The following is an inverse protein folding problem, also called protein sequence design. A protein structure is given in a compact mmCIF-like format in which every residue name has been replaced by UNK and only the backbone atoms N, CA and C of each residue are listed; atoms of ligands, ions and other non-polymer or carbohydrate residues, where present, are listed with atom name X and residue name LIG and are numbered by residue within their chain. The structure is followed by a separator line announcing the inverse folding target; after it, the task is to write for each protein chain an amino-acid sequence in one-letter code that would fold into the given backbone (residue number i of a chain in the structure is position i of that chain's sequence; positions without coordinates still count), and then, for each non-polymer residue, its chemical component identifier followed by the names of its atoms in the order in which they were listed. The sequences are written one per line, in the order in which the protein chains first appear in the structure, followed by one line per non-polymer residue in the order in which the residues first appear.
data_IF_705793210884
#
_entry.id   IF_705793210884
#
_cell.length_a   1.000
_cell.length_b   1.000
_cell.length_c   1.000
_cell.angle_alpha   90.00
_cell.angle_beta   90.00
_cell.angle_gamma   90.00
#
_symmetry.space_group_name_H-M   'P 1'
#
loop_
_entity.id
_entity.type
_entity.pdbx_description
1 polymer ?
#
# COMPACT_ATOMS: atom_id res chain seq x y z
N UNK A 1 -27.14 12.24 -6.67
CA UNK A 1 -26.21 12.08 -5.17
C UNK A 1 -27.06 11.23 -3.95
N UNK A 2 -26.83 10.03 -4.26
CA UNK A 2 -27.41 9.05 -3.60
C UNK A 2 -26.77 8.02 -4.15
N UNK A 3 -25.50 6.79 -3.59
CA UNK A 3 -25.41 5.50 -3.46
C UNK A 3 -23.56 5.29 -3.95
N UNK A 4 -23.25 5.76 -3.24
CA UNK A 4 -22.17 5.12 -2.51
C UNK A 4 -21.74 3.75 -2.31
N UNK A 5 -21.75 2.46 -3.14
CA UNK A 5 -21.64 1.71 -2.53
C UNK A 5 -20.23 1.05 -2.10
N UNK A 6 -19.84 1.92 -1.63
CA UNK A 6 -18.86 1.54 -0.19
C UNK A 6 -19.15 1.91 1.03
N UNK A 7 -18.92 0.88 2.11
CA UNK A 7 -18.84 0.88 3.26
C UNK A 7 -19.76 1.90 4.54
N UNK A 8 -20.83 0.94 4.33
CA UNK A 8 -21.93 1.19 5.46
C UNK A 8 -21.89 0.17 6.94
N UNK A 9 -21.36 0.97 7.67
CA UNK A 9 -20.95 -0.10 8.70
C UNK A 9 -22.75 0.11 9.60
N UNK A 10 -23.38 -0.68 9.10
CA UNK A 10 -24.93 -0.90 9.43
C UNK A 10 -24.98 -2.17 10.07
N UNK A 11 -23.46 -3.46 9.74
CA UNK A 11 -23.92 -4.76 10.19
C UNK A 11 -23.20 -4.83 11.67
N UNK A 12 -22.50 -3.72 12.29
CA UNK A 12 -22.01 -3.94 13.40
C UNK A 12 -22.96 -3.72 14.30
N UNK A 13 -24.46 -4.18 14.44
CA UNK A 13 -25.52 -4.20 15.31
C UNK A 13 -25.31 -5.46 16.47
N UNK A 14 -24.40 -6.47 16.10
CA UNK A 14 -24.49 -7.59 16.57
C UNK A 14 -22.69 -8.14 16.87
N UNK A 15 -22.17 -6.97 16.99
CA UNK A 15 -20.77 -7.35 18.06
C UNK A 15 -20.77 -7.11 19.59
N UNK A 16 -21.61 -6.73 19.86
CA UNK A 16 -22.33 -6.22 21.33
C UNK A 16 -22.54 -7.94 21.77
N UNK A 17 -23.09 -8.83 21.33
CA UNK A 17 -23.43 -10.48 21.51
C UNK A 17 -22.29 -11.20 22.03
N UNK A 18 -21.60 -11.07 21.00
CA UNK A 18 -20.27 -11.69 21.58
C UNK A 18 -19.47 -11.11 22.62
N UNK A 19 -20.11 -11.94 23.78
CA UNK A 19 -19.73 -12.42 25.31
C UNK A 19 -18.97 -13.66 24.64
N UNK A 20 -17.87 -13.75 23.79
CA UNK A 20 -16.49 -14.51 24.63
C UNK A 20 -16.41 -14.25 26.00
N UNK A 21 -16.61 -15.31 26.58
CA UNK A 21 -16.63 -15.70 28.17
C UNK A 21 -15.05 -16.25 28.24
N UNK A 22 -14.34 -15.00 27.82
CA UNK A 22 -12.45 -15.08 28.47
C UNK A 22 -12.97 -15.12 29.79
N UNK A 23 -11.84 -16.73 30.73
CA UNK A 23 -12.24 -16.71 32.02
C UNK A 23 -10.92 -15.83 32.88
N UNK A 24 -10.27 -14.71 32.02
CA UNK A 24 -9.47 -13.88 32.27
C UNK A 24 -9.88 -12.06 32.55
N UNK A 25 -10.13 -11.97 33.93
CA UNK A 25 -9.69 -10.82 34.36
C UNK A 25 -8.69 -10.05 33.87
N UNK A 26 -8.51 -8.76 32.99
CA UNK A 26 -7.67 -7.93 32.67
C UNK A 26 -7.17 -6.68 33.81
N UNK A 27 -7.89 -6.50 34.88
CA UNK A 27 -8.38 -5.55 35.45
C UNK A 27 -7.08 -5.39 36.70
N UNK A 28 -6.38 -6.73 36.76
CA UNK A 28 -5.10 -6.51 37.94
C UNK A 28 -3.80 -6.44 37.00
N UNK A 29 -3.40 -6.32 35.98
CA UNK A 29 -2.22 -6.01 35.42
C UNK A 29 -1.40 -5.16 35.45
N UNK A 30 -0.90 -5.11 36.73
CA UNK A 30 -0.26 -3.64 37.19
C UNK A 30 1.37 -3.96 35.81
N UNK A 31 1.57 -3.39 35.01
CA UNK A 31 2.67 -3.62 34.54
C UNK A 31 3.61 -2.75 35.43
N UNK A 32 4.30 -3.49 36.52
CA UNK A 32 5.54 -3.55 37.47
C UNK A 32 6.79 -2.95 36.29
N UNK A 33 7.71 -2.01 36.63
CA UNK A 33 8.72 -1.36 36.27
C UNK A 33 9.24 -3.01 35.73
N UNK A 34 10.39 -3.08 34.73
CA UNK A 34 10.88 -4.00 33.91
C UNK A 34 12.12 -3.52 34.23
N UNK A 35 12.50 -3.19 35.32
CA UNK A 35 14.30 -3.10 35.18
C UNK A 35 15.32 -4.39 35.84
N UNK A 36 15.67 -4.72 34.78
CA UNK A 36 17.38 -5.30 35.52
C UNK A 36 17.17 -7.35 34.85
N UNK A 37 18.00 -7.42 34.26
CA UNK A 37 19.24 -8.18 34.55
C UNK A 37 19.28 -10.04 34.51
N UNK A 38 17.69 -10.29 34.78
CA UNK A 38 17.68 -11.35 35.26
C UNK A 38 17.51 -12.70 34.16
N UNK A 39 18.43 -13.89 34.24
CA UNK A 39 18.36 -14.98 32.98
C UNK A 39 17.05 -15.28 32.75
N UNK A 40 16.38 -14.95 31.84
CA UNK A 40 15.23 -15.58 31.22
C UNK A 40 15.14 -16.58 31.20
N UNK A 41 15.66 -17.73 31.25
CA UNK A 41 15.67 -19.15 31.69
C UNK A 41 15.03 -19.49 33.46
N UNK A 42 15.90 -18.68 34.49
CA UNK A 42 15.22 -18.51 35.68
C UNK A 42 13.66 -17.96 35.79
N UNK A 43 13.28 -17.46 35.54
CA UNK A 43 11.79 -16.54 35.77
C UNK A 43 11.35 -17.33 35.12
N UNK A 44 11.19 -18.01 33.92
CA UNK A 44 10.48 -19.05 33.34
C UNK A 44 10.39 -20.33 34.06
N UNK A 45 11.32 -20.97 34.13
CA UNK A 45 11.01 -21.97 35.14
C UNK A 45 10.95 -21.82 36.48
N UNK A 46 10.98 -21.08 37.10
CA UNK A 46 10.08 -20.46 38.49
C UNK A 46 8.43 -20.11 38.21
N UNK A 47 7.98 -19.34 36.80
CA UNK A 47 6.55 -19.70 36.78
C UNK A 47 6.16 -20.98 36.25
N UNK A 48 6.87 -21.86 35.54
CA UNK A 48 6.59 -23.08 35.08
C UNK A 48 6.46 -24.40 36.26
N UNK A 49 7.00 -24.06 37.38
CA UNK A 49 7.30 -24.74 38.57
C UNK A 49 5.41 -24.30 39.62
N UNK A 50 5.46 -23.24 39.39
CA UNK A 50 3.95 -22.55 40.12
C UNK A 50 2.14 -23.09 39.13
N UNK A 51 2.48 -23.49 38.33
CA UNK A 51 1.37 -23.91 37.16
C UNK A 51 1.83 -25.51 37.24
N UNK A 52 0.52 -25.74 37.80
CA UNK A 52 0.14 -27.99 37.87
C UNK A 52 0.39 -28.12 36.36
N UNK A 53 0.23 -29.36 36.34
CA UNK A 53 0.15 -30.21 34.67
C UNK A 53 -0.70 -29.53 34.00
N UNK A 54 -1.89 -29.24 34.25
CA UNK A 54 -3.21 -28.58 33.61
C UNK A 54 -2.35 -27.09 32.60
N UNK A 55 -1.72 -26.96 33.95
CA UNK A 55 -1.04 -25.13 33.62
C UNK A 55 -0.23 -25.35 32.47
N UNK A 56 0.96 -25.82 32.34
CA UNK A 56 1.77 -26.47 31.10
C UNK A 56 1.18 -26.80 30.19
N UNK A 57 0.33 -27.42 30.13
CA UNK A 57 -0.49 -27.87 28.63
C UNK A 57 -1.07 -26.72 28.25
N UNK A 58 -1.88 -25.82 28.60
CA UNK A 58 -2.27 -24.67 28.19
C UNK A 58 -1.33 -23.85 27.64
N UNK A 59 -0.40 -23.31 28.43
CA UNK A 59 0.96 -22.77 27.92
C UNK A 59 1.44 -23.20 26.48
N UNK A 60 1.82 -24.53 26.57
CA UNK A 60 2.08 -25.20 25.33
C UNK A 60 1.22 -24.93 24.18
N UNK A 61 -0.37 -25.08 24.76
CA UNK A 61 -1.02 -24.78 23.14
C UNK A 61 -1.15 -23.14 22.73
N UNK A 62 -1.16 -22.55 24.02
CA UNK A 62 -0.75 -21.10 23.58
C UNK A 62 0.16 -20.51 22.76
N UNK A 63 1.14 -21.49 23.17
CA UNK A 63 2.74 -21.04 22.80
C UNK A 63 2.66 -21.63 21.12
N UNK A 64 1.93 -22.92 20.84
CA UNK A 64 1.16 -23.74 19.37
C UNK A 64 0.81 -21.80 18.38
N UNK A 65 -0.36 -21.85 19.19
CA UNK A 65 -1.04 -20.57 18.16
C UNK A 65 -0.48 -19.19 18.36
N UNK A 66 0.41 -18.89 18.83
CA UNK A 66 1.49 -17.84 19.01
C UNK A 66 2.45 -17.94 18.04
N UNK A 67 3.18 -19.35 17.59
CA UNK A 67 3.99 -19.27 16.56
C UNK A 67 3.14 -19.51 15.43
N UNK A 68 1.97 -20.14 15.18
CA UNK A 68 1.08 -19.77 13.99
C UNK A 68 0.90 -18.73 13.71
N UNK A 69 0.26 -18.11 14.38
CA UNK A 69 -0.35 -16.37 14.14
C UNK A 69 1.30 -15.32 13.70
N UNK A 70 2.31 -15.92 14.90
CA UNK A 70 3.94 -15.63 13.72
C UNK A 70 4.05 -15.79 12.52
N UNK A 71 4.11 -16.79 12.10
CA UNK A 71 4.56 -17.59 11.06
C UNK A 71 3.43 -17.46 9.31
N UNK A 72 1.90 -17.43 10.47
CA UNK A 72 1.05 -16.94 9.25
C UNK A 72 1.09 -15.42 8.85
N UNK A 73 0.86 -14.70 9.82
CA UNK A 73 0.15 -13.41 9.89
C UNK A 73 1.64 -12.38 9.71
N UNK A 74 2.17 -12.32 11.38
CA UNK A 74 3.23 -10.75 11.64
C UNK A 74 4.73 -11.40 10.47
N UNK A 75 5.08 -12.75 9.97
CA UNK A 75 6.39 -12.54 9.46
C UNK A 75 6.29 -12.16 7.54
N UNK A 76 4.53 -12.63 7.23
CA UNK A 76 4.37 -12.42 5.55
C UNK A 76 4.22 -10.68 5.53
N UNK A 77 3.03 -9.95 7.00
CA UNK A 77 2.60 -9.19 6.93
C UNK A 77 4.23 -7.80 6.83
N UNK A 78 5.31 -8.45 7.23
CA UNK A 78 6.40 -7.32 7.20
C UNK A 78 6.70 -7.47 5.94
N UNK A 79 6.81 -8.21 5.03
CA UNK A 79 6.81 -8.43 3.76
C UNK A 79 5.93 -7.40 2.80
N UNK A 80 5.16 -8.16 2.81
CA UNK A 80 4.61 -6.49 2.45
C UNK A 80 4.35 -5.21 2.56
N UNK A 81 4.88 -4.44 3.74
CA UNK A 81 4.81 -3.99 3.97
C UNK A 81 6.32 -2.87 3.67
N UNK A 82 7.10 -3.87 2.96
CA UNK A 82 8.20 -3.21 2.29
C UNK A 82 8.05 -2.68 0.72
N UNK A 83 6.72 -3.85 0.58
CA UNK A 83 6.43 -3.90 -1.35
C UNK A 83 5.97 -2.44 -1.06
N UNK A 84 5.03 -2.07 -0.18
CA UNK A 84 4.00 -0.70 -0.30
C UNK A 84 4.85 0.07 0.50
N UNK A 85 5.73 0.75 1.10
CA UNK A 85 7.16 1.37 1.10
C UNK A 85 7.83 1.79 -0.09
N UNK A 86 8.10 0.69 -0.71
CA UNK A 86 8.76 0.71 -1.97
C UNK A 86 7.70 1.57 -3.43
N UNK A 87 6.46 1.22 -3.39
CA UNK A 87 5.67 2.11 -3.79
C UNK A 87 5.49 3.20 -3.66
N UNK A 88 5.75 3.79 -2.55
CA UNK A 88 5.09 5.05 -1.90
C UNK A 88 6.30 5.85 -2.19
N UNK A 89 7.40 4.95 -2.24
CA UNK A 89 8.72 5.79 -2.58
C UNK A 89 8.92 6.27 -3.63
N UNK A 90 8.13 5.18 -4.40
CA UNK A 90 8.27 5.88 -6.21
C UNK A 90 6.78 7.06 -6.08
N UNK A 91 5.66 6.90 -5.94
CA UNK A 91 5.02 8.26 -5.71
C UNK A 91 5.44 9.53 -5.94
N UNK A 92 6.72 9.33 -4.33
CA UNK A 92 7.56 10.37 -4.41
C UNK A 92 8.14 10.95 -5.67
N UNK A 93 9.10 9.89 -6.21
CA UNK A 93 10.37 9.88 -7.02
C UNK A 93 9.14 10.41 -8.38
N UNK A 94 8.03 9.78 -8.94
CA UNK A 94 7.67 10.66 -9.55
C UNK A 94 6.48 11.57 -9.46
N UNK A 95 6.61 12.16 -8.26
CA UNK A 95 5.94 13.64 -7.93
C UNK A 95 7.45 14.75 -7.99
N UNK A 96 8.43 14.22 -8.02
CA UNK A 96 9.48 14.86 -7.76
C UNK A 96 10.25 15.05 -9.47
N UNK A 97 10.11 14.13 -10.20
CA UNK A 97 9.96 13.96 -11.36
C UNK A 97 9.38 14.74 -12.19
N UNK A 98 8.11 14.88 -11.96
CA UNK A 98 7.30 16.07 -12.43
C UNK A 98 7.62 16.98 -12.37
N UNK A 99 7.98 17.68 -10.85
CA UNK A 99 8.14 18.72 -10.31
C UNK A 99 9.22 19.98 -11.43
N UNK A 100 10.30 18.73 -11.36
CA UNK A 100 11.98 19.10 -11.72
C UNK A 100 11.56 18.98 -13.41
N UNK A 101 10.47 18.14 -14.13
CA UNK A 101 10.15 18.25 -15.59
C UNK A 101 11.25 17.65 -15.68
N UNK A 102 11.18 16.46 -15.24
CA UNK A 102 12.33 15.17 -16.00
C UNK A 102 11.08 13.99 -16.21
N UNK A 103 11.22 14.03 -17.31
CA UNK A 103 10.17 13.07 -18.38
C UNK A 103 10.89 10.77 -17.95
N UNK A 104 12.30 11.48 -18.56
CA UNK A 104 13.36 10.65 -18.43
C UNK A 104 12.96 9.88 -17.09
N UNK A 105 13.42 10.46 -16.01
CA UNK A 105 13.23 9.70 -14.31
C UNK A 105 11.50 9.22 -14.42
N UNK A 106 10.73 10.24 -14.43
CA UNK A 106 9.23 9.77 -14.41
C UNK A 106 8.82 8.53 -15.08
N UNK A 107 9.43 8.58 -16.80
CA UNK A 107 8.83 6.92 -17.07
C UNK A 107 9.49 5.86 -16.61
N UNK A 108 11.26 5.73 -15.81
CA UNK A 108 11.30 4.88 -15.47
C UNK A 108 11.10 4.42 -14.20
N UNK A 109 10.51 5.40 -13.77
CA UNK A 109 9.80 5.31 -12.44
C UNK A 109 8.26 5.06 -12.05
N UNK A 110 7.85 5.54 -13.32
CA UNK A 110 6.51 4.38 -13.55
C UNK A 110 6.88 2.66 -13.80
N UNK A 111 7.87 2.65 -14.75
CA UNK A 111 8.29 0.70 -14.84
C UNK A 111 8.76 0.31 -13.34
N UNK A 112 9.50 1.19 -12.52
CA UNK A 112 9.71 0.26 -11.36
C UNK A 112 8.20 0.20 -10.38
N UNK A 113 7.78 1.61 -10.17
CA UNK A 113 6.01 1.68 -9.85
C UNK A 113 5.28 0.11 -10.38
N UNK A 114 5.37 -0.20 -12.00
CA UNK A 114 4.65 -1.38 -12.01
C UNK A 114 5.35 -2.79 -11.97
N UNK A 115 6.77 -2.75 -12.10
CA UNK A 115 7.35 -3.84 -11.30
C UNK A 115 7.24 -4.21 -9.47
N UNK A 116 7.07 -3.20 -8.86
CA UNK A 116 6.54 -3.01 -7.30
C UNK A 116 5.10 -3.33 -7.06
N UNK A 117 4.25 -2.93 -7.61
CA UNK A 117 2.82 -3.08 -7.99
C UNK A 117 2.89 -4.80 -8.20
N UNK A 118 3.25 -5.84 -9.32
CA UNK A 118 3.82 -6.76 -9.58
C UNK A 118 3.70 -7.84 -8.07
N UNK A 119 5.02 -6.82 -7.95
CA UNK A 119 5.97 -7.42 -6.79
C UNK A 119 4.56 -7.87 -5.40
N UNK A 120 4.47 -6.82 -4.96
CA UNK A 120 3.37 -6.16 -3.86
C UNK A 120 1.96 -7.83 -4.68
N UNK A 121 1.96 -7.87 -5.60
CA UNK A 121 0.49 -8.61 -5.95
C UNK A 121 0.98 -10.13 -5.82
N UNK A 122 2.41 -10.36 -6.01
CA UNK A 122 2.93 -11.86 -6.38
C UNK A 122 3.12 -12.17 -4.80
N UNK A 123 3.72 -11.43 -3.47
CA UNK A 123 3.44 -11.27 -2.41
C UNK A 123 2.20 -11.88 -1.66
N UNK A 124 1.59 -10.53 -1.67
CA UNK A 124 0.17 -10.70 -1.57
C UNK A 124 -0.56 -12.25 -1.72
N UNK A 125 -0.51 -12.54 -3.17
CA UNK A 125 -0.82 -13.74 -3.61
C UNK A 125 -0.42 -15.25 -2.84
N UNK A 126 1.06 -14.74 -2.24
CA UNK A 126 1.71 -15.88 -2.12
C UNK A 126 2.02 -16.39 -0.80
N UNK A 127 1.71 -15.07 0.50
CA UNK A 127 1.43 -15.39 1.55
C UNK A 127 -0.09 -15.32 2.20
N UNK A 128 -0.82 -14.57 1.87
CA UNK A 128 -2.07 -14.23 1.92
C UNK A 128 -3.59 -14.61 0.87
N UNK A 129 -3.00 -16.01 -0.20
CA UNK A 129 -3.99 -16.50 -0.72
C UNK A 129 -4.82 -17.17 -0.05
N UNK A 130 -4.65 -17.97 0.89
CA UNK A 130 -5.59 -17.84 1.97
C UNK A 130 -6.63 -17.22 2.34
N UNK A 131 -6.29 -16.26 2.72
CA UNK A 131 -7.38 -15.06 2.97
C UNK A 131 -8.36 -14.77 1.91
N UNK A 132 -8.38 -15.11 0.85
CA UNK A 132 -8.89 -15.00 -0.13
C UNK A 132 -10.41 -15.70 -0.68
N UNK A 133 -9.96 -17.09 0.33
CA UNK A 133 -11.03 -18.00 0.16
C UNK A 133 -11.59 -18.19 2.05
N UNK A 134 -11.04 -16.72 3.08
CA UNK A 134 -12.34 -17.00 4.51
C UNK A 134 -12.40 -15.76 4.27
N UNK A 135 -14.09 -16.28 4.81
CA UNK A 135 -15.07 -15.67 4.94
C UNK A 135 -15.15 -14.62 5.76
N UNK A 136 -13.95 -14.43 6.82
CA UNK A 136 -13.74 -12.88 7.54
C UNK A 136 -12.71 -11.97 7.18
N UNK A 137 -11.96 -12.59 6.17
CA UNK A 137 -10.64 -12.03 5.47
C UNK A 137 -10.84 -11.47 4.19
N UNK A 138 -11.91 -12.33 3.19
CA UNK A 138 -12.14 -12.08 1.75
C UNK A 138 -12.12 -10.79 1.10
N UNK A 139 -13.34 -9.98 2.01
CA UNK A 139 -13.57 -8.68 1.54
C UNK A 139 -12.13 -7.52 1.69
N UNK A 140 -11.48 -8.05 2.67
CA UNK A 140 -10.16 -7.28 2.85
C UNK A 140 -8.93 -7.63 1.48
N UNK A 141 -8.89 -8.96 1.03
CA UNK A 141 -8.36 -9.58 0.32
C UNK A 141 -8.98 -9.01 -1.27
N UNK A 142 -10.14 -8.72 -1.30
CA UNK A 142 -10.77 -8.20 -2.61
C UNK A 142 -10.06 -6.74 -2.55
N UNK A 143 -10.57 -6.18 -1.71
CA UNK A 143 -9.73 -4.80 -1.53
C UNK A 143 -8.65 -4.39 -1.65
N UNK A 144 -7.43 -5.03 -1.17
CA UNK A 144 -6.18 -5.16 -1.44
C UNK A 144 -6.27 -4.76 -3.47
N UNK A 145 -7.16 -6.28 -3.75
CA UNK A 145 -7.03 -6.35 -4.84
C UNK A 145 -7.48 -5.22 -5.59
N UNK A 146 -8.15 -4.18 -5.61
CA UNK A 146 -8.49 -3.73 -6.43
C UNK A 146 -7.70 -2.31 -5.83
N UNK A 147 -7.36 -2.00 -5.03
CA UNK A 147 -6.15 -1.04 -4.97
C UNK A 147 -4.96 -1.28 -5.57
N UNK A 148 -4.34 -2.71 -6.20
CA UNK A 148 -3.42 -3.01 -6.86
C UNK A 148 -3.93 -2.45 -8.20
N UNK A 149 -5.06 -3.44 -8.52
CA UNK A 149 -5.29 -3.08 -10.06
C UNK A 149 -5.72 -0.95 -10.33
N UNK A 150 -6.19 -0.91 -9.22
CA UNK A 150 -6.48 0.97 -9.38
C UNK A 150 -4.83 2.05 -9.36
N UNK A 151 -3.91 1.15 -8.99
CA UNK A 151 -2.49 1.21 -8.76
C UNK A 151 -1.48 0.99 -10.34
N UNK A 152 -2.25 -0.56 -11.11
CA UNK A 152 -1.68 -0.29 -12.53
C UNK A 152 -2.56 0.21 -13.59
N UNK A 153 -3.89 0.65 -13.28
CA UNK A 153 -4.46 1.71 -14.32
C UNK A 153 -3.58 3.12 -14.07
N UNK A 154 -3.31 3.65 -12.84
CA UNK A 154 -2.25 5.03 -12.47
C UNK A 154 -1.34 4.88 -13.25
N UNK A 155 -0.39 3.86 -13.09
CA UNK A 155 0.83 3.45 -13.87
C UNK A 155 0.69 4.29 -15.00
N UNK A 156 -0.51 3.43 -15.78
CA UNK A 156 -0.94 3.29 -16.96
C UNK A 156 -1.53 4.91 -17.70
N UNK A 157 -2.34 5.56 -17.04
CA UNK A 157 -2.73 6.85 -17.19
C UNK A 157 -1.65 7.72 -17.25
N UNK A 158 -0.46 7.58 -16.60
CA UNK A 158 0.97 7.96 -16.21
C UNK A 158 1.56 8.36 -17.28
N UNK A 159 1.64 6.72 -18.33
CA UNK A 159 2.05 6.43 -19.51
C UNK A 159 2.01 7.31 -20.56
N UNK A 160 0.19 7.72 -20.63
CA UNK A 160 -0.56 8.12 -21.85
C UNK A 160 0.01 9.06 -21.55
N UNK A 161 -0.42 10.04 -20.25
CA UNK A 161 0.38 11.42 -19.66
C UNK A 161 1.42 11.88 -20.20
N UNK A 162 2.49 10.51 -20.34
CA UNK A 162 3.55 11.04 -20.91
C UNK A 162 3.74 11.39 -22.40
N UNK A 163 3.12 10.08 -22.73
CA UNK A 163 2.93 9.99 -24.56
C UNK A 163 1.99 11.53 -24.74
N UNK A 164 1.57 11.50 -24.35
CA UNK A 164 0.51 13.72 -24.58
C UNK A 164 1.31 14.22 -24.64
N UNK A 165 2.23 14.42 -23.87
CA UNK A 165 3.12 15.78 -23.48
C UNK A 165 4.52 15.29 -23.94
N UNK A 166 5.25 14.40 -24.13
CA UNK A 166 6.25 13.95 -24.93
C UNK A 166 6.59 15.00 -26.32
N UNK A 167 5.29 15.34 -27.41
CA UNK A 167 5.74 16.14 -28.23
C UNK A 167 5.67 18.01 -28.35
N UNK A 168 5.56 18.11 -26.84
CA UNK A 168 5.28 19.75 -26.34
C UNK A 168 6.63 19.78 -25.39
N UNK A 169 6.98 18.45 -24.83
CA UNK A 169 8.40 18.61 -23.64
C UNK A 169 9.29 19.89 -23.70
N UNK A 170 10.15 19.63 -24.91
CA UNK A 170 10.52 20.61 -25.43
C UNK A 170 10.55 22.26 -25.42
N UNK A 171 9.52 22.23 -25.53
CA UNK A 171 8.72 23.77 -25.54
C UNK A 171 7.94 24.00 -24.02
N UNK A 172 8.37 23.22 -23.45
CA UNK A 172 7.61 23.34 -21.87
C UNK A 172 8.80 23.07 -20.80
N UNK A 173 10.27 23.35 -21.60
CA UNK A 173 11.23 22.98 -20.78
C UNK A 173 11.61 22.15 -20.36
N UNK A 174 11.21 20.57 -20.26
CA UNK A 174 10.98 19.31 -19.63
C UNK A 174 12.26 18.50 -20.68
N UNK A 175 12.54 17.73 -20.17
CA UNK A 175 14.28 16.75 -19.94
C UNK A 175 13.66 15.68 -20.62
N UNK A 176 13.24 15.16 -22.15
CA UNK A 176 13.36 14.26 -23.02
C UNK A 176 14.44 12.99 -23.14
N UNK A 177 15.75 13.16 -22.91
CA UNK A 177 16.78 12.60 -23.08
C UNK A 177 17.92 12.94 -21.80
N UNK A 178 18.54 12.04 -21.61
CA UNK A 178 19.31 11.62 -20.91
C UNK A 178 20.71 12.42 -20.87
N UNK A 179 20.88 12.65 -21.87
CA UNK A 179 22.04 14.10 -22.23
C UNK A 179 21.96 15.53 -22.05
N UNK A 180 20.01 15.81 -21.76
CA UNK A 180 19.98 17.62 -21.71
C UNK A 180 20.30 17.85 -20.45
N UNK A 181 20.63 18.79 -20.20
CA UNK A 181 20.21 19.44 -18.63
C UNK A 181 18.81 20.41 -18.70
N UNK A 182 18.78 20.38 -17.70
CA UNK A 182 17.52 20.88 -17.09
C UNK A 182 17.78 22.82 -18.10
N UNK A 183 16.90 22.68 -18.59
CA UNK A 183 16.93 24.21 -19.65
C UNK A 183 15.80 24.95 -19.17
N UNK A 184 16.66 25.63 -18.17
CA UNK A 184 15.52 26.63 -17.01
C UNK A 184 15.27 27.73 -17.70
N UNK A 185 15.60 28.21 -19.13
CA UNK A 185 15.40 29.26 -19.95
C UNK A 185 15.12 30.04 -20.43
N UNK A 186 13.91 28.95 -20.60
CA UNK A 186 12.40 29.73 -21.66
C UNK A 186 11.88 30.61 -20.64
N UNK A 187 11.84 32.03 -21.56
CA UNK A 187 11.10 33.05 -20.68
C UNK A 187 9.70 32.65 -19.96
N UNK A 188 9.45 32.84 -18.93
CA UNK A 188 7.65 32.45 -18.67
C UNK A 188 6.82 33.06 -19.37
N UNK A 189 7.13 33.76 -20.47
CA UNK A 189 5.60 33.99 -21.21
C UNK A 189 6.05 33.16 -22.62
N UNK A 190 6.76 32.86 -22.95
CA UNK A 190 7.51 32.08 -24.07
C UNK A 190 7.03 30.69 -23.88
N UNK A 191 7.03 30.20 -22.57
CA UNK A 191 6.43 28.68 -21.98
C UNK A 191 4.82 28.81 -21.88
N UNK A 192 4.74 30.08 -21.55
CA UNK A 192 3.02 30.38 -21.35
C UNK A 192 2.72 29.99 -22.71
N UNK A 193 2.74 30.73 -23.68
CA UNK A 193 2.46 30.98 -25.17
C UNK A 193 2.36 29.36 -25.93
N UNK A 194 3.38 29.12 -25.54
CA UNK A 194 3.90 27.22 -25.65
C UNK A 194 2.42 26.59 -25.44
N UNK A 195 2.35 26.62 -23.59
CA UNK A 195 1.91 25.92 -23.38
C UNK A 195 0.15 26.36 -23.79
N UNK A 196 -0.52 27.70 -23.94
CA UNK A 196 -1.67 27.97 -24.63
C UNK A 196 -1.96 27.49 -26.33
N UNK A 197 -0.59 27.32 -26.88
CA UNK A 197 -1.04 26.72 -28.13
C UNK A 197 -1.09 25.33 -28.18
N UNK A 198 -0.57 24.66 -27.12
CA UNK A 198 -0.82 23.52 -27.38
C UNK A 198 -2.45 22.49 -26.36
N UNK A 199 -2.65 23.52 -25.49
CA UNK A 199 -3.58 23.24 -24.48
C UNK A 199 -4.91 22.23 -25.50
N UNK A 200 -5.05 23.30 -26.66
CA UNK A 200 -5.84 22.15 -27.45
C UNK A 200 -5.73 21.22 -28.00
N UNK A 201 -4.61 20.79 -28.23
CA UNK A 201 -4.24 19.25 -28.49
C UNK A 201 -4.18 18.07 -27.30
N UNK A 202 -3.37 19.14 -26.53
CA UNK A 202 -3.72 17.83 -24.72
C UNK A 202 -5.31 17.41 -24.78
N UNK A 203 -6.14 18.49 -24.94
CA UNK A 203 -7.21 18.13 -24.66
C UNK A 203 -7.79 17.44 -25.21
N UNK A 204 -7.88 17.54 -26.51
CA UNK A 204 -8.49 16.64 -27.66
C UNK A 204 -7.87 15.26 -27.39
N UNK A 205 -6.43 15.13 -26.67
CA UNK A 205 -6.34 13.73 -26.70
C UNK A 205 -6.23 12.90 -25.25
N UNK A 206 -6.68 14.04 -24.45
CA UNK A 206 -6.66 13.55 -23.18
C UNK A 206 -7.84 12.78 -22.58
N UNK A 207 -8.75 12.07 -23.40
CA UNK A 207 -9.53 10.75 -23.18
C UNK A 207 -8.86 9.97 -22.75
N UNK A 208 -7.53 9.02 -23.18
CA UNK A 208 -7.14 8.07 -22.68
C UNK A 208 -6.77 8.05 -21.71
N UNK A 209 -6.41 9.16 -21.26
CA UNK A 209 -6.01 9.56 -19.42
C UNK A 209 -6.99 9.46 -18.69
N UNK A 210 -8.16 10.20 -18.97
CA UNK A 210 -9.18 10.11 -18.45
C UNK A 210 -10.12 8.57 -18.52
N UNK A 211 -10.04 7.97 -19.37
CA UNK A 211 -10.22 6.76 -19.13
C UNK A 211 -9.78 5.60 -17.87
N UNK A 212 -8.60 5.99 -18.16
CA UNK A 212 -7.68 5.35 -17.16
C UNK A 212 -8.21 5.49 -15.46
N UNK A 213 -8.06 7.09 -15.55
CA UNK A 213 -8.24 7.75 -14.41
C UNK A 213 -9.84 7.02 -13.78
N UNK A 214 -10.54 7.03 -14.90
CA UNK A 214 -11.75 6.59 -14.43
C UNK A 214 -12.06 5.13 -13.84
N UNK A 215 -11.10 4.21 -14.65
CA UNK A 215 -10.83 2.86 -14.04
C UNK A 215 -10.36 3.15 -12.35
N UNK A 216 -9.37 3.43 -12.25
CA UNK A 216 -8.97 4.04 -10.65
C UNK A 216 -10.08 4.30 -10.34
N UNK A 217 -10.98 4.94 -10.29
CA UNK A 217 -11.94 5.63 -9.52
C UNK A 217 -12.74 4.33 -9.36
N UNK A 218 -13.18 3.74 -10.37
CA UNK A 218 -13.87 2.76 -10.58
C UNK A 218 -13.80 1.54 -9.69
N UNK A 219 -12.35 1.27 -9.35
CA UNK A 219 -11.43 0.00 -8.58
C UNK A 219 -11.27 1.18 -7.17
N UNK A 220 -12.16 2.06 -7.17
CA UNK A 220 -11.83 2.60 -5.52
C UNK A 220 -13.36 2.92 -5.25
N UNK A 221 -14.44 3.21 -5.95
CA UNK A 221 -15.43 3.31 -5.65
C UNK A 221 -16.48 2.08 -5.17
#
# INVERSE_FOLDING_TARGET
MENSQYWKPSSLKNFKELKLNFPFSLKNFKLGNLSNGGNVNDKFKSLLKGLGAGGIAVLAVAGVIAALVFFFIVSPAYTLLSNVNAIRNDLVSLQDAMKNRDLVTFNKTLDESEADLNNLRAARNSKFGWAADFPLTKDYYEDSNHFIEAGFHGVKAGRELTALITPFADAVGMRISEEEEVVVEEGLMDAFQSWISVMPQVADNMDGVLAELENVGNELV
#
